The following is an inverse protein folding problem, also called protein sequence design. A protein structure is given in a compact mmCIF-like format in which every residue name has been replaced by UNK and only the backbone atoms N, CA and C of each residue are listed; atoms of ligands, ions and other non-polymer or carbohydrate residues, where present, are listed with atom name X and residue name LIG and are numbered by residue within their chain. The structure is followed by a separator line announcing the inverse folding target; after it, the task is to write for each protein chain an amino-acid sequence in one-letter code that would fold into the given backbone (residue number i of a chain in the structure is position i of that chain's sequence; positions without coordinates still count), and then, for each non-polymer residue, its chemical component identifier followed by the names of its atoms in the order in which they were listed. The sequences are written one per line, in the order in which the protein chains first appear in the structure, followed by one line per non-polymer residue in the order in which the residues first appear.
data_IF_267309791844
#
_entry.id   IF_267309791844
#
_cell.length_a   1.000
_cell.length_b   1.000
_cell.length_c   1.000
_cell.angle_alpha   90.00
_cell.angle_beta   90.00
_cell.angle_gamma   90.00
#
_symmetry.space_group_name_H-M   'P 1'
#
loop_
_entity.id
_entity.type
_entity.pdbx_description
1 polymer ?
#
# COMPACT_ATOMS: atom_id res chain seq x y z
N UNK A 1 9.69 14.81 -36.26
CA UNK A 1 9.40 13.87 -36.25
C UNK A 1 8.47 13.58 -34.79
N UNK A 2 7.10 13.38 -34.96
CA UNK A 2 6.54 12.93 -33.48
C UNK A 2 6.37 11.48 -33.60
N UNK A 3 6.68 11.92 -32.01
CA UNK A 3 6.87 10.41 -30.90
C UNK A 3 5.41 9.97 -30.58
N UNK A 4 4.19 10.96 -31.00
CA UNK A 4 2.87 10.37 -30.23
C UNK A 4 2.23 9.50 -30.87
N UNK A 5 2.00 8.66 -30.09
CA UNK A 5 1.11 7.31 -31.09
C UNK A 5 -0.26 7.50 -32.07
N UNK A 6 -0.37 7.24 -32.76
CA UNK A 6 -1.59 7.25 -33.78
C UNK A 6 -2.94 6.70 -32.62
N UNK A 7 -3.86 6.91 -33.74
CA UNK A 7 -5.52 6.51 -32.94
C UNK A 7 -5.61 5.47 -33.05
N UNK A 8 -5.22 4.36 -33.56
CA UNK A 8 -4.74 2.84 -33.81
C UNK A 8 -4.15 2.49 -32.68
N UNK A 9 -2.98 3.10 -32.52
CA UNK A 9 -2.12 2.25 -31.61
C UNK A 9 -2.62 2.32 -30.03
N UNK A 10 -2.97 3.63 -29.72
CA UNK A 10 -3.88 4.10 -28.87
C UNK A 10 -5.02 3.27 -28.14
N UNK A 11 -5.37 2.75 -29.52
CA UNK A 11 -6.95 1.92 -29.33
C UNK A 11 -6.56 0.36 -29.02
N UNK A 12 -5.58 0.18 -29.82
CA UNK A 12 -4.49 -1.40 -29.41
C UNK A 12 -4.83 -1.12 -27.79
N UNK A 13 -3.58 -0.67 -27.68
CA UNK A 13 -2.90 -0.13 -26.43
C UNK A 13 -3.93 -0.30 -25.13
N UNK A 14 -5.28 0.33 -25.49
CA UNK A 14 -6.73 0.82 -24.45
C UNK A 14 -6.51 -1.15 -24.33
N UNK A 15 -6.68 -1.64 -25.69
CA UNK A 15 -7.61 -2.79 -25.51
C UNK A 15 -6.75 -3.93 -24.85
N UNK A 16 -5.80 -3.90 -24.48
CA UNK A 16 -4.50 -4.91 -23.95
C UNK A 16 -4.83 -4.36 -22.20
N UNK A 17 -4.85 -3.28 -22.01
CA UNK A 17 -4.42 -3.19 -20.70
C UNK A 17 -6.02 -3.66 -19.86
N UNK A 18 -6.02 -4.25 -18.83
CA UNK A 18 -7.02 -4.97 -17.93
C UNK A 18 -7.01 -4.67 -16.95
N UNK A 19 -8.50 -4.21 -16.33
CA UNK A 19 -8.85 -3.48 -15.35
C UNK A 19 -7.80 -4.06 -14.25
N UNK A 20 -8.25 -5.25 -14.15
CA UNK A 20 -7.51 -6.15 -12.94
C UNK A 20 -6.13 -6.16 -12.61
N UNK A 21 -5.73 -5.50 -13.90
CA UNK A 21 -4.01 -5.64 -13.37
C UNK A 21 -3.85 -4.08 -12.98
N UNK A 22 -4.25 -3.25 -13.52
CA UNK A 22 -4.82 -1.78 -13.20
C UNK A 22 -4.21 -1.61 -11.52
N UNK A 23 -5.77 -2.44 -10.84
CA UNK A 23 -5.89 -2.74 -9.61
C UNK A 23 -4.66 -3.02 -8.82
N UNK A 24 -4.16 -3.88 -9.39
CA UNK A 24 -3.24 -5.03 -8.61
C UNK A 24 -2.47 -3.78 -8.31
N UNK A 25 -1.64 -2.89 -9.56
CA UNK A 25 -1.07 -2.14 -9.58
C UNK A 25 -1.14 -0.82 -8.90
N UNK A 26 -2.15 -0.75 -8.32
CA UNK A 26 -2.66 0.39 -8.04
C UNK A 26 -2.74 -0.32 -6.15
N UNK A 27 -2.46 -1.08 -5.65
CA UNK A 27 -2.35 -1.86 -4.12
C UNK A 27 -1.07 -1.83 -4.00
N UNK A 28 -0.57 -2.28 -4.85
CA UNK A 28 0.82 -2.30 -5.07
C UNK A 28 1.48 -1.48 -4.67
N UNK A 29 1.52 -0.05 -5.17
CA UNK A 29 1.11 0.76 -5.28
C UNK A 29 1.60 2.13 -3.38
N UNK A 30 -0.40 1.62 -3.18
CA UNK A 30 -0.74 2.21 -2.38
C UNK A 30 0.41 1.66 -0.72
N UNK A 31 0.72 0.00 -0.89
CA UNK A 31 1.05 -0.82 0.19
C UNK A 31 2.80 -0.23 -0.22
N UNK A 32 3.45 0.04 -0.97
CA UNK A 32 4.70 0.60 -1.22
C UNK A 32 4.75 2.02 -0.31
N UNK A 33 4.04 2.73 -0.68
CA UNK A 33 3.64 4.03 -0.46
C UNK A 33 3.82 4.44 1.70
N UNK A 34 2.76 3.14 1.62
CA UNK A 34 2.38 3.23 3.14
C UNK A 34 4.10 2.68 3.63
N UNK A 35 4.14 1.77 3.66
CA UNK A 35 6.07 1.46 3.71
C UNK A 35 6.85 2.88 4.16
N UNK A 36 7.16 3.28 2.78
CA UNK A 36 7.97 4.45 2.84
C UNK A 36 7.17 5.62 3.93
N UNK A 37 5.82 5.63 4.33
CA UNK A 37 5.80 6.75 5.13
C UNK A 37 5.75 5.98 6.40
N UNK A 38 6.41 4.68 6.50
CA UNK A 38 5.97 4.41 8.00
C UNK A 38 7.89 4.46 8.02
N UNK A 39 8.81 4.30 7.32
CA UNK A 39 9.91 4.08 7.47
C UNK A 39 11.18 4.72 6.67
N UNK A 40 11.13 5.76 6.14
CA UNK A 40 12.16 6.41 5.18
C UNK A 40 11.85 7.39 5.89
N UNK A 41 13.03 8.32 6.45
CA UNK A 41 13.48 9.41 7.28
C UNK A 41 13.46 10.59 6.58
N UNK A 42 12.41 11.52 7.02
CA UNK A 42 12.23 12.83 6.40
C UNK A 42 10.84 12.66 5.44
N UNK A 43 10.15 11.51 5.72
CA UNK A 43 8.95 11.22 4.76
C UNK A 43 8.19 10.60 5.86
N UNK A 44 8.65 10.00 7.02
CA UNK A 44 7.25 9.79 8.19
C UNK A 44 5.98 10.37 8.39
N UNK A 45 5.05 9.86 8.03
CA UNK A 45 4.03 10.35 7.85
C UNK A 45 2.68 9.34 8.25
N UNK A 46 3.04 8.93 9.86
CA UNK A 46 2.04 7.75 9.92
C UNK A 46 0.52 8.12 9.59
N UNK A 47 -0.24 9.00 9.18
CA UNK A 47 -1.74 9.71 8.98
C UNK A 47 -1.80 9.14 7.39
N UNK A 48 -0.80 9.82 7.10
CA UNK A 48 -0.79 9.39 5.00
C UNK A 48 -0.60 7.70 5.47
N UNK A 49 0.66 7.18 5.74
CA UNK A 49 0.09 5.77 5.91
C UNK A 49 -0.80 5.14 6.04
N UNK A 50 -1.90 5.51 7.27
CA UNK A 50 -2.98 4.83 7.77
C UNK A 50 -3.93 5.43 6.74
N UNK A 51 -3.66 5.65 5.28
CA UNK A 51 -4.90 6.68 4.52
C UNK A 51 -4.15 5.36 3.17
N UNK A 52 -3.29 5.06 3.09
CA UNK A 52 -2.87 4.35 2.23
C UNK A 52 -3.18 2.41 2.11
N UNK A 53 -3.05 2.30 3.60
CA UNK A 53 -3.68 0.78 3.82
C UNK A 53 -4.65 0.68 3.88
N UNK A 54 -5.88 2.10 4.49
CA UNK A 54 -7.04 1.70 4.01
C UNK A 54 -7.59 1.35 2.80
N UNK A 55 -6.55 2.53 1.75
CA UNK A 55 -7.29 2.22 0.48
C UNK A 55 -7.04 1.33 -0.23
N UNK A 56 -5.90 0.49 0.09
CA UNK A 56 -5.60 -0.80 -0.31
C UNK A 56 -6.31 -2.32 0.37
N UNK A 57 -6.83 -1.74 1.40
CA UNK A 57 -8.11 -3.03 2.29
C UNK A 57 -8.85 -2.67 1.13
N UNK A 58 -9.47 -1.39 1.07
CA UNK A 58 -10.77 -1.62 0.46
C UNK A 58 -11.03 -2.08 -1.06
N UNK A 59 -9.47 -2.23 -1.72
CA UNK A 59 -9.51 -2.70 -2.95
C UNK A 59 -8.92 -4.23 -2.65
N UNK A 60 -8.81 -4.76 -1.85
CA UNK A 60 -8.36 -5.81 -1.48
C UNK A 60 -9.19 -6.79 -2.55
N UNK A 61 -10.93 -6.83 -2.18
CA UNK A 61 -11.50 -7.80 -2.59
C UNK A 61 -11.60 -7.88 -4.52
N UNK A 62 -11.09 -6.95 -4.68
CA UNK A 62 -11.14 -6.75 -6.17
C UNK A 62 -9.83 -7.10 -6.69
N UNK A 63 -8.93 -7.89 -6.13
CA UNK A 63 -7.83 -8.19 -6.86
C UNK A 63 -8.03 -9.12 -6.68
N UNK A 64 -7.28 -9.99 -8.58
CA UNK A 64 -7.43 -11.44 -8.64
C UNK A 64 -7.26 -12.12 -7.93
N UNK A 65 -6.86 -13.38 -7.65
CA UNK A 65 -6.92 -14.39 -6.44
C UNK A 65 -5.57 -14.79 -6.38
N UNK A 66 -5.14 -14.96 -7.70
CA UNK A 66 -3.58 -15.16 -7.65
C UNK A 66 -3.08 -14.00 -7.27
N UNK A 67 -3.33 -13.07 -7.29
CA UNK A 67 -2.45 -11.91 -6.39
C UNK A 67 -2.68 -11.49 -4.95
N UNK A 68 -3.99 -12.48 -4.79
CA UNK A 68 -4.43 -11.86 -3.40
C UNK A 68 -3.57 -12.08 -2.34
N UNK A 69 -2.62 -13.27 -1.89
CA UNK A 69 -2.36 -13.37 -1.39
C UNK A 69 -0.76 -13.32 -0.60
N UNK A 70 -0.03 -12.57 -1.75
CA UNK A 70 0.97 -12.12 -1.64
C UNK A 70 1.03 -10.45 -1.22
N UNK A 71 -0.28 -9.58 -1.36
CA UNK A 71 -0.49 -8.10 -1.06
C UNK A 71 -1.04 -8.64 0.28
N UNK A 72 -1.96 -9.22 0.55
CA UNK A 72 -2.38 -9.73 2.08
C UNK A 72 -1.44 -9.65 3.00
N UNK A 73 -0.11 -10.72 2.27
CA UNK A 73 1.16 -10.87 3.40
C UNK A 73 1.48 -9.32 3.47
N UNK A 74 1.93 -8.83 2.31
CA UNK A 74 2.38 -7.66 2.64
C UNK A 74 1.62 -6.36 3.29
N UNK A 75 0.52 -6.02 3.31
CA UNK A 75 -0.35 -5.56 3.97
C UNK A 75 -0.14 -5.68 5.77
N UNK A 76 -0.64 -7.28 5.97
CA UNK A 76 0.01 -7.41 7.70
C UNK A 76 1.17 -6.65 8.25
N UNK A 77 2.35 -7.10 7.12
CA UNK A 77 3.30 -6.05 7.28
C UNK A 77 3.43 -4.91 7.68
N UNK A 78 3.00 -4.20 6.74
CA UNK A 78 2.75 -3.27 7.34
C UNK A 78 2.08 -2.97 7.95
N UNK A 79 1.11 -3.36 8.56
CA UNK A 79 0.00 -3.03 9.45
C UNK A 79 0.87 -3.12 10.98
N UNK A 80 1.63 -4.42 10.70
CA UNK A 80 2.74 -4.61 12.25
C UNK A 80 3.54 -3.36 12.47
N UNK A 81 4.17 -2.89 10.73
CA UNK A 81 4.84 -1.68 11.35
C UNK A 81 4.34 -0.57 11.77
N UNK A 82 2.46 -0.27 10.83
CA UNK A 82 2.52 0.86 11.86
C UNK A 82 2.05 0.72 12.77
N UNK A 83 1.73 -0.29 13.90
CA UNK A 83 1.52 -0.54 14.89
C UNK A 83 2.95 0.07 15.88
N UNK A 84 3.72 -0.17 15.19
CA UNK A 84 5.43 -0.17 15.66
C UNK A 84 5.46 0.78 15.46
N UNK A 85 5.37 2.35 14.81
CA UNK A 85 6.10 2.86 14.82
C UNK A 85 5.32 4.19 15.20
N UNK A 86 3.98 3.51 15.60
CA UNK A 86 3.02 4.35 16.11
C UNK A 86 2.49 4.18 17.62
N UNK A 87 3.21 3.08 18.40
CA UNK A 87 3.21 2.67 19.63
C UNK A 87 4.30 4.27 20.32
N UNK A 88 4.01 4.64 21.31
CA UNK A 88 5.18 5.47 22.04
C UNK A 88 6.11 4.18 22.82
N UNK A 89 7.31 4.20 23.06
CA UNK A 89 8.22 3.79 23.67
C UNK A 89 7.60 3.00 25.25
N UNK A 90 7.27 4.59 26.41
CA UNK A 90 7.37 5.16 27.24
C UNK A 90 5.89 4.15 27.44
N UNK A 91 4.86 4.11 26.86
CA UNK A 91 3.78 3.70 27.10
C UNK A 91 3.70 2.75 27.26
N UNK A 92 4.90 1.64 26.07
CA UNK A 92 5.06 0.20 26.35
C UNK A 92 5.67 0.02 27.63
N UNK A 93 6.51 0.37 28.07
CA UNK A 93 7.00 0.12 29.44
C UNK A 93 6.31 0.54 30.37
N UNK A 94 5.39 1.76 30.41
CA UNK A 94 4.55 1.74 31.65
C UNK A 94 3.69 0.53 31.90
N UNK A 95 2.48 0.12 30.80
CA UNK A 95 1.96 -0.79 30.41
C UNK A 95 2.21 -2.48 31.04
N UNK A 96 3.76 -2.03 31.08
CA UNK A 96 4.52 -3.81 31.50
C UNK A 96 4.77 -3.90 33.07
N UNK A 97 4.56 -2.50 33.70
CA UNK A 97 4.96 -2.57 35.05
C UNK A 97 3.69 -2.65 35.75
N UNK A 98 2.62 -3.32 35.66
CA UNK A 98 1.60 -3.35 36.61
C UNK A 98 1.84 -2.92 37.74
N UNK A 99 3.01 -3.39 38.32
CA UNK A 99 2.39 -3.49 40.02
C UNK A 99 3.40 -2.01 39.87
N UNK A 100 3.32 -1.39 39.55
CA UNK A 100 3.66 0.19 39.81
C UNK A 100 2.36 0.99 40.75
#
# INVERSE_FOLDING_TARGET
MSTEPTEEQLLEALKQIKTEDVVVQTVATLVNLAGQKLSVEGAKDPEEAKTAIDAARHMLPLVPEEANAPIQNALDQIQMLYVRETSPPEEESKIWTPGQ
#
